data_IF_406049813141
#
_entry.id   IF_406049813141
#
_cell.length_a   1.000
_cell.length_b   1.000
_cell.length_c   1.000
_cell.angle_alpha   90.00
_cell.angle_beta   90.00
_cell.angle_gamma   90.00
#
_symmetry.space_group_name_H-M   'P 1'
#
loop_
_entity.id
_entity.type
_entity.pdbx_description
1 polymer ?
#
# COMPACT_ATOMS: atom_id res chain seq x y z
N UNK A 1 76.19 -4.92 -26.37
CA UNK A 1 75.41 -4.39 -25.10
C UNK A 1 73.93 -3.96 -25.71
N UNK A 2 72.95 -4.47 -25.36
CA UNK A 2 71.48 -4.32 -26.16
C UNK A 2 70.77 -3.90 -24.84
N UNK A 3 70.61 -2.56 -25.31
CA UNK A 3 69.55 -1.67 -23.96
C UNK A 3 67.71 -2.13 -24.33
N UNK A 4 67.62 -3.19 -23.57
CA UNK A 4 66.03 -2.68 -23.47
C UNK A 4 65.19 -1.68 -23.15
N UNK A 5 64.91 -1.16 -23.96
CA UNK A 5 63.96 -0.30 -23.13
C UNK A 5 62.63 -0.34 -22.26
N UNK A 6 61.94 -0.68 -21.81
CA UNK A 6 60.85 -1.14 -21.18
C UNK A 6 60.21 -0.10 -20.90
N UNK A 7 59.41 -0.07 -22.20
CA UNK A 7 57.93 0.95 -21.75
C UNK A 7 56.83 0.36 -21.09
N UNK A 8 56.81 1.17 -20.08
CA UNK A 8 55.32 1.38 -19.36
C UNK A 8 54.12 1.60 -20.10
N UNK A 9 53.29 1.04 -20.34
CA UNK A 9 51.79 1.57 -20.67
C UNK A 9 51.08 1.56 -19.39
N UNK A 10 51.16 2.60 -18.91
CA UNK A 10 50.01 2.25 -17.87
C UNK A 10 48.71 2.99 -18.62
N UNK A 11 47.83 1.91 -18.98
CA UNK A 11 46.20 2.10 -18.68
C UNK A 11 45.39 2.73 -17.51
N UNK A 12 45.13 4.01 -17.78
CA UNK A 12 44.23 4.71 -17.48
C UNK A 12 43.28 3.94 -17.53
N UNK A 13 42.38 3.16 -16.51
CA UNK A 13 41.27 2.26 -16.24
C UNK A 13 40.48 3.74 -15.59
N UNK A 14 39.91 4.18 -17.09
CA UNK A 14 38.95 5.90 -16.55
C UNK A 14 37.60 4.95 -16.33
N UNK A 15 37.48 4.57 -15.11
CA UNK A 15 36.07 4.05 -14.77
C UNK A 15 35.02 5.55 -15.08
N UNK A 16 34.54 5.13 -15.95
CA UNK A 16 33.24 5.78 -16.31
C UNK A 16 32.17 5.49 -15.21
N UNK A 17 31.70 6.14 -14.14
CA UNK A 17 30.62 5.53 -13.28
C UNK A 17 29.53 6.48 -13.95
N UNK A 18 28.77 5.46 -14.17
CA UNK A 18 27.79 5.88 -14.65
C UNK A 18 26.84 6.20 -13.63
N UNK A 19 26.40 7.52 -13.07
CA UNK A 19 26.17 7.69 -12.46
C UNK A 19 24.22 7.41 -12.63
N UNK A 20 23.92 6.64 -11.95
CA UNK A 20 22.16 5.52 -12.94
C UNK A 20 21.81 6.95 -11.99
N UNK A 21 21.26 7.95 -12.67
CA UNK A 21 19.84 9.09 -12.24
C UNK A 21 18.73 8.35 -12.26
N UNK A 22 18.13 7.96 -10.83
CA UNK A 22 17.17 6.99 -10.81
C UNK A 22 15.99 8.38 -11.21
N UNK A 23 15.19 7.77 -12.53
CA UNK A 23 14.55 8.45 -13.34
C UNK A 23 13.19 7.94 -12.36
N UNK A 24 12.57 9.26 -11.11
CA UNK A 24 11.50 9.02 -10.41
C UNK A 24 10.52 8.86 -11.27
N UNK A 25 10.23 7.74 -11.75
CA UNK A 25 9.20 7.42 -12.54
C UNK A 25 7.34 7.91 -11.66
N UNK A 26 6.87 9.02 -12.94
CA UNK A 26 6.37 9.36 -12.62
C UNK A 26 4.50 8.60 -12.41
N UNK A 27 3.92 8.65 -11.35
CA UNK A 27 2.78 7.59 -10.75
C UNK A 27 1.39 8.34 -11.47
N UNK A 28 1.82 9.44 -11.73
CA UNK A 28 0.11 10.37 -12.54
C UNK A 28 0.53 11.97 -11.72
N UNK A 29 -0.69 12.48 -11.61
CA UNK A 29 -0.81 13.81 -11.38
C UNK A 29 -1.94 14.55 -10.30
N UNK A 30 -2.28 15.22 -9.65
CA UNK A 30 -3.38 15.31 -8.70
C UNK A 30 -3.72 16.82 -9.47
N UNK A 31 -5.48 16.89 -9.96
CA UNK A 31 -6.29 17.37 -11.24
C UNK A 31 -6.77 18.94 -10.33
N UNK A 32 -7.16 18.22 -9.27
CA UNK A 32 -8.05 19.15 -8.56
C UNK A 32 -7.66 19.60 -6.72
N UNK A 33 -8.04 20.08 -6.33
CA UNK A 33 -8.06 20.89 -5.01
C UNK A 33 -6.54 21.85 -4.70
N UNK A 34 -5.99 22.06 -3.45
CA UNK A 34 -5.00 22.43 -2.54
C UNK A 34 -3.70 22.02 -3.81
N UNK A 35 -4.18 21.05 -3.81
CA UNK A 35 -2.85 19.90 -4.41
C UNK A 35 -2.96 19.80 -5.90
N UNK A 36 -3.32 20.71 -7.02
CA UNK A 36 -3.31 20.74 -8.44
C UNK A 36 -2.27 20.59 -8.67
N UNK A 37 -1.84 19.79 -9.87
CA UNK A 37 -0.57 19.95 -10.12
C UNK A 37 0.73 19.27 -9.45
N UNK A 38 0.72 18.71 -8.36
CA UNK A 38 1.42 17.69 -7.52
C UNK A 38 1.40 16.27 -8.19
N UNK A 39 2.58 16.25 -8.21
CA UNK A 39 3.03 14.92 -9.14
C UNK A 39 3.42 13.66 -8.30
N UNK A 40 2.46 12.26 -8.45
CA UNK A 40 2.62 11.05 -7.88
C UNK A 40 4.42 10.35 -8.33
N UNK A 41 4.72 10.39 -7.61
CA UNK A 41 6.15 9.15 -7.39
C UNK A 41 5.48 7.68 -7.08
N UNK A 42 6.03 7.05 -7.41
CA UNK A 42 6.54 5.30 -6.88
C UNK A 42 6.44 5.43 -5.63
N UNK A 43 5.89 4.89 -4.95
CA UNK A 43 5.79 4.73 -3.42
C UNK A 43 6.66 3.49 -2.90
N UNK A 44 7.23 3.29 -1.68
CA UNK A 44 7.98 2.35 -1.14
C UNK A 44 7.50 0.96 -1.37
N UNK A 45 8.16 -0.06 -1.29
CA UNK A 45 7.82 -1.65 -1.03
C UNK A 45 7.74 -1.51 0.63
N UNK A 46 7.86 -1.04 1.58
CA UNK A 46 7.39 -1.11 2.76
C UNK A 46 6.12 -0.60 2.73
N UNK A 47 5.51 0.31 2.58
CA UNK A 47 4.46 0.63 2.18
C UNK A 47 3.47 -0.22 1.73
N UNK A 48 3.64 -0.52 0.56
CA UNK A 48 3.02 -1.96 -0.32
C UNK A 48 2.99 -2.98 0.38
N UNK A 49 3.85 -3.70 1.41
CA UNK A 49 3.84 -5.07 2.17
C UNK A 49 2.92 -4.62 3.26
N UNK A 50 3.31 -3.32 4.08
CA UNK A 50 1.77 -3.22 5.27
C UNK A 50 0.60 -3.13 4.47
N UNK A 51 0.44 -2.69 3.38
CA UNK A 51 -1.31 -2.41 2.89
C UNK A 51 -1.37 -4.09 2.69
N UNK A 52 -0.44 -4.80 1.94
CA UNK A 52 -1.38 -5.82 1.41
C UNK A 52 -1.15 -6.63 2.76
N UNK A 53 -0.47 -6.85 3.68
CA UNK A 53 -0.51 -7.63 5.00
C UNK A 53 -1.95 -7.17 6.08
N UNK A 54 -2.08 -5.64 5.76
CA UNK A 54 -3.48 -5.29 6.32
C UNK A 54 -4.47 -5.88 5.76
N UNK A 55 -4.50 -6.14 4.58
CA UNK A 55 -5.80 -6.87 4.15
C UNK A 55 -6.01 -8.23 4.05
N UNK A 56 -4.88 -9.44 4.02
CA UNK A 56 -5.02 -10.32 4.68
C UNK A 56 -5.02 -10.83 5.74
N UNK A 57 -4.50 -9.90 6.90
CA UNK A 57 -4.48 -10.17 8.49
C UNK A 57 -6.19 -9.82 8.25
N UNK A 58 -6.99 -9.26 7.90
CA UNK A 58 -8.32 -8.91 8.12
C UNK A 58 -9.15 -10.55 7.52
N UNK A 59 -8.59 -10.48 6.69
CA UNK A 59 -9.54 -11.90 5.90
C UNK A 59 -8.88 -12.98 7.51
N UNK A 60 -8.05 -12.95 7.40
CA UNK A 60 -7.60 -14.65 8.43
C UNK A 60 -7.85 -14.10 9.93
N UNK A 61 -8.54 -13.29 10.06
CA UNK A 61 -8.52 -12.86 11.87
C UNK A 61 -7.69 -12.11 12.68
N UNK A 62 -6.85 -12.20 11.88
CA UNK A 62 -5.61 -11.75 13.04
C UNK A 62 -5.50 -10.30 12.98
N UNK A 63 -6.18 -9.70 14.18
CA UNK A 63 -6.69 -8.46 14.06
C UNK A 63 -5.26 -7.56 15.27
N UNK A 64 -4.59 -8.62 15.75
CA UNK A 64 -3.70 -7.81 16.53
C UNK A 64 -2.38 -7.49 15.78
N UNK A 65 -2.25 -8.64 14.68
CA UNK A 65 -1.38 -7.92 13.82
C UNK A 65 -1.75 -6.28 12.99
N UNK A 66 -2.89 -6.62 12.88
CA UNK A 66 -3.73 -5.01 12.35
C UNK A 66 -3.64 -4.08 13.40
N UNK A 67 -3.58 -4.39 14.57
CA UNK A 67 -3.21 -3.70 15.59
C UNK A 67 -1.67 -2.92 15.44
N UNK A 68 -0.73 -3.72 14.98
CA UNK A 68 0.45 -3.57 15.11
C UNK A 68 1.26 -2.65 14.12
N UNK A 69 -0.21 -3.23 12.80
CA UNK A 69 0.64 -2.11 11.61
C UNK A 69 -0.15 -0.88 11.52
N UNK A 70 -0.64 -0.39 12.39
CA UNK A 70 -1.89 0.84 12.44
C UNK A 70 -1.70 1.71 12.97
N UNK A 71 -1.98 2.51 13.78
CA UNK A 71 -2.00 3.83 14.63
C UNK A 71 -2.81 3.81 15.19
N UNK A 72 -3.04 4.73 17.02
CA UNK A 72 -3.78 4.15 17.99
C UNK A 72 -5.53 4.73 17.38
N UNK A 73 -5.52 5.71 16.36
CA UNK A 73 -6.39 5.34 16.08
C UNK A 73 -6.71 5.59 14.40
N UNK A 74 -7.55 4.70 13.69
CA UNK A 74 -7.45 4.53 12.31
C UNK A 74 -8.46 5.13 12.08
N UNK A 75 -8.77 6.33 10.53
CA UNK A 75 -9.87 6.64 10.22
C UNK A 75 -10.33 5.56 9.09
N UNK A 76 -11.45 5.27 9.09
CA UNK A 76 -12.30 4.22 8.00
C UNK A 76 -13.39 5.28 7.56
N UNK A 77 -13.49 5.25 6.28
CA UNK A 77 -14.53 5.60 5.20
C UNK A 77 -14.94 4.44 4.14
N UNK A 78 -15.85 4.81 4.14
CA UNK A 78 -16.81 3.98 3.03
C UNK A 78 -17.62 4.81 2.58
N UNK A 79 -18.28 5.34 1.53
CA UNK A 79 -19.09 5.84 0.65
C UNK A 79 -20.65 5.65 1.86
N UNK A 80 -21.30 4.73 2.04
CA UNK A 80 -22.52 4.45 2.61
C UNK A 80 -22.30 4.70 4.48
N UNK A 81 -21.62 5.68 4.50
CA UNK A 81 -21.41 6.02 5.94
C UNK A 81 -21.46 7.72 6.04
N UNK A 82 -21.13 8.42 4.35
CA UNK A 82 -21.75 9.87 4.66
C UNK A 82 -20.08 10.53 4.76
N UNK A 83 -19.64 10.07 6.09
CA UNK A 83 -18.10 10.26 6.75
C UNK A 83 -17.02 9.49 7.07
N UNK A 84 -15.80 9.78 7.48
CA UNK A 84 -14.78 8.78 7.80
C UNK A 84 -15.22 8.29 9.41
N UNK A 85 -15.19 7.49 9.69
CA UNK A 85 -15.52 6.82 11.46
C UNK A 85 -13.92 6.67 11.84
N UNK A 86 -13.88 6.83 13.33
CA UNK A 86 -12.74 6.34 13.93
C UNK A 86 -12.48 5.10 14.07
N UNK A 87 -11.69 4.72 14.25
CA UNK A 87 -11.45 2.99 14.62
C UNK A 87 -10.40 2.94 15.71
N UNK A 88 -10.75 3.19 17.17
CA UNK A 88 -9.58 2.98 18.11
C UNK A 88 -9.04 1.35 18.35
N UNK A 89 -8.07 1.70 18.17
CA UNK A 89 -6.96 0.44 18.56
C UNK A 89 -6.91 -0.09 20.57
N UNK A 90 -6.88 -1.05 20.43
CA UNK A 90 -6.77 -2.28 20.01
C UNK A 90 -8.54 -2.18 19.56
N UNK A 91 -8.47 -3.28 18.26
CA UNK A 91 -9.63 -2.74 17.61
C UNK A 91 -10.58 -4.15 17.53
N UNK A 92 -10.13 -5.07 18.22
CA UNK A 92 -10.05 -6.35 17.91
C UNK A 92 -11.48 -6.76 18.15
N UNK A 93 -12.55 -6.62 18.91
CA UNK A 93 -13.97 -6.61 19.35
C UNK A 93 -14.51 -5.71 18.35
N UNK A 94 -14.40 -4.52 17.70
CA UNK A 94 -15.16 -3.95 16.72
C UNK A 94 -15.22 -4.97 15.89
N UNK A 95 -13.41 -5.37 15.45
CA UNK A 95 -13.67 -6.22 14.11
C UNK A 95 -13.96 -7.61 13.77
N UNK A 96 -13.82 -8.43 15.49
CA UNK A 96 -14.84 -9.42 15.42
C UNK A 96 -16.11 -9.17 15.56
N UNK A 97 -17.14 -8.20 15.72
CA UNK A 97 -18.30 -8.06 15.68
C UNK A 97 -18.89 -7.78 13.86
N UNK A 98 -17.69 -7.09 13.12
CA UNK A 98 -17.95 -7.08 12.01
C UNK A 98 -17.82 -8.48 11.26
N UNK A 99 -17.01 -9.16 11.21
CA UNK A 99 -16.84 -10.69 10.72
C UNK A 99 -17.59 -11.79 11.32
N UNK A 100 -18.32 -11.45 12.58
CA UNK A 100 -19.48 -12.29 13.04
C UNK A 100 -20.54 -13.30 12.88
N UNK A 101 -20.67 -12.20 11.44
CA UNK A 101 -22.35 -12.61 10.88
C UNK A 101 -21.83 -13.85 9.92
N UNK A 102 -20.85 -13.75 9.52
CA UNK A 102 -20.14 -14.82 8.42
C UNK A 102 -19.01 -16.20 8.61
N UNK A 103 -19.30 -17.38 8.37
CA UNK A 103 -19.14 -18.12 8.57
C UNK A 103 -16.76 -18.14 8.14
N UNK A 104 -16.98 -17.50 7.55
CA UNK A 104 -15.28 -17.06 6.43
C UNK A 104 -15.41 -16.31 6.21
N UNK A 105 -14.44 -15.42 5.68
CA UNK A 105 -14.11 -14.58 4.91
C UNK A 105 -12.33 -15.28 4.02
N UNK A 106 -12.76 -14.72 2.64
CA UNK A 106 -11.53 -15.09 1.56
C UNK A 106 -11.21 -13.79 0.80
N UNK A 107 -10.19 -13.27 0.87
CA UNK A 107 -9.38 -12.17 0.24
C UNK A 107 -8.58 -12.63 -1.32
N UNK A 108 -8.85 -12.22 -2.95
CA UNK A 108 -7.79 -12.47 -3.63
C UNK A 108 -7.51 -11.27 -3.74
N UNK A 109 -6.39 -10.66 -4.09
CA UNK A 109 -5.73 -9.83 -4.50
C UNK A 109 -5.37 -9.62 -5.75
N UNK A 110 -5.74 -8.66 -6.77
CA UNK A 110 -4.86 -8.82 -8.16
C UNK A 110 -3.77 -7.83 -8.29
N UNK A 111 -4.44 -6.19 -7.53
CA UNK A 111 -2.83 -5.56 -7.49
C UNK A 111 -3.13 -5.18 -6.33
N UNK A 112 -1.66 -3.97 -6.46
CA UNK A 112 -1.11 -3.25 -5.36
C UNK A 112 -0.22 -1.81 -5.66
N UNK A 113 -0.62 -0.96 -5.96
CA UNK A 113 -0.18 0.34 -6.33
C UNK A 113 0.34 1.43 -5.35
N UNK A 114 1.44 1.63 -4.95
CA UNK A 114 2.39 2.69 -4.27
C UNK A 114 2.08 3.63 -4.36
N UNK A 115 1.86 5.29 -3.93
CA UNK A 115 1.87 6.09 -4.51
C UNK A 115 2.74 7.08 -3.46
N UNK A 116 3.29 7.78 -3.44
CA UNK A 116 3.92 9.12 -2.83
C UNK A 116 3.79 10.49 -3.57
N UNK A 117 2.80 11.25 -3.16
CA UNK A 117 2.34 12.41 -3.23
C UNK A 117 3.64 13.34 -2.88
N UNK A 118 4.21 14.22 -4.01
CA UNK A 118 5.12 15.35 -3.86
C UNK A 118 5.06 16.54 -2.88
N UNK A 119 5.66 16.70 -1.62
CA UNK A 119 5.49 17.36 -0.55
C UNK A 119 4.38 16.37 0.65
N UNK A 120 4.06 15.48 0.27
CA UNK A 120 3.59 14.41 1.89
C UNK A 120 4.57 13.78 2.48
N UNK A 121 3.87 13.96 3.88
CA UNK A 121 4.60 13.13 4.86
C UNK A 121 4.06 11.39 5.05
N UNK A 122 2.94 11.12 4.07
CA UNK A 122 2.62 10.14 4.02
C UNK A 122 2.69 9.20 2.47
N UNK A 123 2.67 8.18 2.01
CA UNK A 123 2.19 7.39 0.97
C UNK A 123 0.60 6.70 0.92
N UNK A 124 -0.10 6.36 0.18
CA UNK A 124 -0.89 5.72 -0.43
C UNK A 124 -0.93 4.48 -1.04
N UNK A 125 -1.30 3.37 -0.64
CA UNK A 125 -1.61 2.56 -1.12
C UNK A 125 -3.02 1.74 -2.37
N UNK A 126 -3.26 1.66 -2.88
CA UNK A 126 -4.92 1.43 -3.64
C UNK A 126 -4.35 -0.40 -3.92
N UNK A 127 -5.02 -0.95 -3.35
CA UNK A 127 -5.01 -2.26 -3.17
C UNK A 127 -6.55 -2.61 -3.81
N UNK A 128 -6.79 -3.66 -4.78
CA UNK A 128 -7.79 -4.24 -5.76
C UNK A 128 -8.16 -5.58 -5.05
N UNK A 129 -9.37 -5.97 -4.46
CA UNK A 129 -9.43 -7.58 -4.83
C UNK A 129 -11.00 -7.88 -4.68
N UNK A 130 -10.98 -9.68 -4.72
CA UNK A 130 -12.28 -9.72 -4.43
C UNK A 130 -12.44 -10.50 -3.11
N UNK A 131 -13.20 -9.98 -2.22
CA UNK A 131 -13.69 -10.61 -1.43
C UNK A 131 -15.22 -11.63 -1.17
N UNK A 132 -15.11 -12.82 -0.83
CA UNK A 132 -15.76 -14.18 -0.81
C UNK A 132 -16.23 -13.83 0.84
N UNK A 133 -17.53 -13.83 1.31
CA UNK A 133 -18.22 -13.44 2.58
C UNK A 133 -19.19 -15.01 2.35
N UNK A 134 -18.64 -15.86 3.10
CA UNK A 134 -19.62 -17.38 3.52
C UNK A 134 -20.37 -17.15 4.48
N UNK A 135 -21.70 -17.50 4.58
CA UNK A 135 -22.49 -17.49 5.18
C UNK A 135 -23.72 -18.83 5.06
N UNK A 136 -23.90 -19.81 6.00
CA UNK A 136 -24.67 -20.79 6.15
C UNK A 136 -24.80 -21.39 4.56
N UNK A 137 -23.18 -21.56 3.95
CA UNK A 137 -23.39 -21.90 3.14
C UNK A 137 -23.89 -21.44 1.43
N UNK A 138 -24.05 -20.16 2.02
CA UNK A 138 -24.29 -19.04 0.97
C UNK A 138 -23.21 -18.34 0.77
N UNK A 139 -22.67 -17.63 -0.67
CA UNK A 139 -21.40 -16.66 -0.62
C UNK A 139 -21.72 -15.31 -1.19
N UNK A 140 -21.60 -14.25 -0.16
CA UNK A 140 -21.41 -12.40 -1.33
C UNK A 140 -20.11 -12.64 -1.60
N UNK A 141 -20.35 -11.86 -3.07
CA UNK A 141 -18.96 -12.11 -3.58
C UNK A 141 -19.16 -10.49 -3.67
N UNK A 142 -18.07 -9.69 -3.43
CA UNK A 142 -17.84 -8.12 -3.48
C UNK A 142 -16.44 -8.00 -4.32
N UNK A 143 -16.30 -7.12 -5.44
CA UNK A 143 -15.12 -6.57 -5.66
C UNK A 143 -15.31 -4.91 -4.57
N UNK A 144 -13.92 -4.56 -4.13
CA UNK A 144 -13.25 -3.51 -3.10
C UNK A 144 -12.08 -3.15 -3.38
N UNK A 145 -12.00 -1.93 -3.60
CA UNK A 145 -10.77 -1.38 -4.00
C UNK A 145 -10.68 -0.23 -2.27
N UNK A 146 -9.45 -0.82 -1.54
CA UNK A 146 -8.98 -0.02 -0.46
C UNK A 146 -7.52 1.06 -1.23
N UNK A 147 -7.93 2.23 -0.68
CA UNK A 147 -6.99 3.23 -0.53
C UNK A 147 -6.66 3.39 0.88
N UNK A 148 -5.19 2.64 1.41
CA UNK A 148 -4.95 2.92 2.69
C UNK A 148 -3.38 3.92 2.30
N UNK A 149 -3.50 4.83 3.52
CA UNK A 149 -3.06 6.16 3.77
C UNK A 149 -2.34 5.28 5.18
N UNK A 150 -0.66 5.63 4.62
CA UNK A 150 0.74 5.24 5.55
C UNK A 150 1.67 6.27 5.95
N UNK A 151 1.97 6.50 6.68
CA UNK A 151 2.94 7.75 7.53
C UNK A 151 3.71 6.87 8.57
N UNK A 152 5.10 6.87 8.54
CA UNK A 152 5.84 6.09 9.53
C UNK A 152 5.70 4.52 10.02
N UNK A 153 4.87 4.01 8.86
CA UNK A 153 5.11 2.48 8.74
C UNK A 153 3.88 2.17 9.69
N UNK A 154 3.37 3.13 9.84
CA UNK A 154 1.96 2.75 10.40
C UNK A 154 0.42 3.62 9.49
N UNK A 155 -0.47 2.73 9.50
CA UNK A 155 -1.51 2.93 8.42
C UNK A 155 -2.60 3.79 9.85
N UNK A 156 -2.94 4.93 8.97
CA UNK A 156 -4.05 5.90 9.69
C UNK A 156 -5.13 6.00 9.33
N UNK A 157 -5.22 5.61 7.99
CA UNK A 157 -6.67 6.27 7.15
C UNK A 157 -6.74 4.95 6.13
N UNK A 158 -8.06 4.34 6.10
CA UNK A 158 -8.27 3.75 4.85
C UNK A 158 -9.88 4.46 4.36
N UNK A 159 -9.56 3.97 3.04
CA UNK A 159 -10.96 4.54 2.12
C UNK A 159 -11.08 3.23 1.35
N UNK A 160 -12.80 2.77 1.50
CA UNK A 160 -12.85 1.76 1.21
C UNK A 160 -13.86 2.00 -0.15
N UNK A 161 -14.49 1.27 -1.32
CA UNK A 161 -15.28 1.37 -2.21
C UNK A 161 -15.33 -0.03 -2.46
N UNK A 162 -16.86 -0.46 -2.36
CA UNK A 162 -16.99 -1.81 -2.80
C UNK A 162 -18.13 -1.92 -4.00
N UNK A 163 -18.79 -2.74 -4.46
CA UNK A 163 -19.71 -3.34 -5.09
C UNK A 163 -19.71 -4.67 -5.16
N UNK A 164 -21.13 -5.02 -5.23
CA UNK A 164 -21.30 -6.18 -5.55
C UNK A 164 -20.77 -7.19 -6.97
N UNK A 165 -20.72 -8.62 -7.28
CA UNK A 165 -20.66 -8.72 -8.27
C UNK A 165 -20.97 -10.24 -8.47
N UNK A 166 -21.87 -10.51 -9.88
CA UNK A 166 -22.97 -11.41 -9.87
C UNK A 166 -22.13 -12.40 -10.88
#
# INVERSE_FOLDING_TARGET
>A
MKKILLLFITTAFISCETKITEVNKLGGMTYYGENTGKKFEIGSEVSLKIAVSLVNAYAEGDFDLMNEMTTDTVFFFEPSFGKPIPVVNPANEFLSQIQSPYDSITRRIWNAIPLKRAGSDYETVTVSFIENRYKKGEVEKLRIVDRIFIRDSKVFRVNQWNGTVD
#
